data_IF_561942256044
#
_entry.id   IF_561942256044
#
_cell.length_a   1.000
_cell.length_b   1.000
_cell.length_c   1.000
_cell.angle_alpha   90.00
_cell.angle_beta   90.00
_cell.angle_gamma   90.00
#
_symmetry.space_group_name_H-M   'P 1'
#
loop_
_entity.id
_entity.type
_entity.pdbx_description
1 polymer ?
#
# COMPACT_ATOMS: atom_id res chain seq x y z
N UNK A 1 6.48 10.63 -20.88
CA UNK A 1 5.22 11.28 -20.51
C UNK A 1 4.20 10.34 -20.81
N UNK A 2 3.65 10.12 -19.75
CA UNK A 2 2.34 9.59 -19.48
C UNK A 2 1.35 9.45 -20.41
N UNK A 3 0.76 9.00 -21.34
CA UNK A 3 -0.79 9.50 -21.98
C UNK A 3 -1.94 9.01 -21.14
N UNK A 4 -2.77 10.26 -21.30
CA UNK A 4 -3.40 10.71 -20.21
C UNK A 4 -5.14 10.06 -20.19
N UNK A 5 -4.59 8.51 -19.65
CA UNK A 5 -6.05 7.79 -19.94
C UNK A 5 -6.26 7.55 -18.55
N UNK A 6 -7.28 7.99 -18.08
CA UNK A 6 -7.91 7.85 -16.58
C UNK A 6 -8.37 6.14 -16.96
N UNK A 7 -7.31 5.27 -16.91
CA UNK A 7 -7.98 4.05 -17.51
C UNK A 7 -8.12 3.17 -15.61
N UNK A 8 -9.91 2.91 -15.86
CA UNK A 8 -10.15 2.42 -14.54
C UNK A 8 -9.46 0.85 -14.46
N UNK A 9 -9.23 0.26 -13.26
CA UNK A 9 -8.50 -1.04 -13.44
C UNK A 9 -9.62 -2.02 -13.85
N UNK A 10 -10.19 -1.91 -14.25
CA UNK A 10 -11.34 -2.83 -15.46
C UNK A 10 -10.64 -2.81 -16.74
N UNK A 11 -10.03 -2.11 -17.04
CA UNK A 11 -9.46 -1.78 -18.35
C UNK A 11 -8.16 -2.55 -19.22
N UNK A 12 -7.89 -3.44 -19.94
CA UNK A 12 -6.58 -3.99 -20.71
C UNK A 12 -5.42 -3.06 -20.70
N UNK A 13 -5.89 -1.68 -21.19
CA UNK A 13 -4.85 -0.98 -20.91
C UNK A 13 -4.19 -0.26 -19.86
N UNK A 14 -5.19 -0.65 -18.57
CA UNK A 14 -4.04 0.11 -17.17
C UNK A 14 -2.90 -1.80 -16.83
N UNK A 15 -3.75 -2.77 -17.30
CA UNK A 15 -2.73 -3.77 -16.82
C UNK A 15 -1.56 -3.55 -17.75
N UNK A 16 -1.74 -3.77 -19.64
CA UNK A 16 -1.08 -3.56 -20.11
C UNK A 16 -0.07 -2.41 -19.14
N UNK A 17 -0.17 -1.52 -19.15
CA UNK A 17 0.68 -0.15 -18.33
C UNK A 17 1.40 -0.78 -16.70
N UNK A 18 0.81 -0.84 -15.90
CA UNK A 18 1.05 -1.70 -15.05
C UNK A 18 2.12 -2.51 -14.87
N UNK A 19 2.05 -3.96 -15.97
CA UNK A 19 2.88 -4.19 -16.40
C UNK A 19 4.39 -4.12 -17.45
N UNK A 20 4.09 -2.78 -17.70
CA UNK A 20 5.04 -2.58 -18.56
C UNK A 20 6.24 -1.24 -17.83
N UNK A 21 5.24 -1.55 -16.55
CA UNK A 21 6.61 -0.45 -15.54
C UNK A 21 7.27 -1.67 -15.07
N UNK A 22 7.51 -3.16 -14.90
CA UNK A 22 8.47 -4.33 -14.93
C UNK A 22 9.64 -3.49 -15.50
N UNK A 23 10.00 -2.85 -16.65
CA UNK A 23 10.87 -2.90 -17.96
C UNK A 23 11.23 -1.95 -17.42
N UNK A 24 10.72 -0.71 -16.73
CA UNK A 24 11.21 0.61 -16.47
C UNK A 24 12.18 0.85 -15.17
N UNK A 25 13.61 1.00 -15.55
CA UNK A 25 14.83 1.23 -14.56
C UNK A 25 13.74 1.98 -12.74
N UNK A 26 13.52 3.13 -13.17
CA UNK A 26 12.55 4.26 -12.54
C UNK A 26 11.65 3.76 -11.43
N UNK A 27 11.23 2.53 -12.27
CA UNK A 27 10.11 2.30 -11.12
C UNK A 27 10.42 1.01 -10.04
N UNK A 28 11.45 0.28 -10.75
CA UNK A 28 12.44 -0.38 -9.80
C UNK A 28 13.32 0.01 -8.72
N UNK A 29 13.71 1.26 -9.79
CA UNK A 29 14.63 2.04 -8.55
C UNK A 29 13.40 2.53 -7.08
N UNK A 30 12.62 3.31 -7.56
CA UNK A 30 10.98 3.80 -6.44
C UNK A 30 10.51 2.19 -5.96
N UNK A 31 10.75 1.38 -6.47
CA UNK A 31 10.33 0.02 -6.02
C UNK A 31 11.31 -0.59 -4.54
N UNK A 32 12.62 -0.44 -4.95
CA UNK A 32 13.65 -0.72 -4.06
C UNK A 32 13.52 0.00 -2.80
N UNK A 33 13.43 1.81 -3.29
CA UNK A 33 13.70 2.80 -1.97
C UNK A 33 12.38 2.76 -1.29
N UNK A 34 11.36 1.98 -1.55
CA UNK A 34 10.18 2.10 -0.79
C UNK A 34 10.17 0.87 -0.15
N UNK A 35 10.50 -0.01 -0.35
CA UNK A 35 10.73 -1.43 0.12
C UNK A 35 11.78 -1.08 1.51
N UNK A 36 13.10 -0.73 1.10
CA UNK A 36 14.04 0.13 2.44
C UNK A 36 13.63 1.07 3.58
N UNK A 37 12.79 2.33 2.72
CA UNK A 37 12.03 2.94 3.54
C UNK A 37 10.82 2.41 4.71
N UNK A 38 10.15 1.17 3.69
CA UNK A 38 9.28 0.37 4.59
C UNK A 38 10.03 0.17 5.67
N UNK A 39 10.86 -0.69 5.51
CA UNK A 39 11.51 -1.52 6.40
C UNK A 39 12.12 -0.46 7.59
N UNK A 40 12.58 0.47 7.17
CA UNK A 40 13.23 1.77 8.21
C UNK A 40 11.97 2.13 9.33
N UNK A 41 11.01 2.40 8.59
CA UNK A 41 9.72 3.27 9.08
C UNK A 41 8.82 2.14 9.91
N UNK A 42 9.22 0.94 9.82
CA UNK A 42 8.83 -0.50 10.65
C UNK A 42 9.50 -0.63 12.12
N UNK A 43 10.76 -0.02 11.87
CA UNK A 43 11.76 0.07 13.18
C UNK A 43 11.21 1.09 14.24
N UNK A 44 10.86 2.13 13.58
CA UNK A 44 10.54 3.38 14.15
C UNK A 44 8.52 3.03 14.30
N UNK A 45 7.93 2.72 15.93
CA UNK A 45 7.07 2.42 15.67
C UNK A 45 6.63 3.27 17.73
N UNK A 46 5.39 3.62 17.22
CA UNK A 46 5.04 3.85 19.12
C UNK A 46 4.36 2.54 19.60
N UNK A 47 4.67 2.04 20.76
CA UNK A 47 4.11 1.14 21.77
C UNK A 47 2.71 1.54 22.07
N UNK A 48 1.60 0.68 21.82
CA UNK A 48 0.51 1.40 21.57
C UNK A 48 -0.76 0.33 22.59
N UNK A 49 0.68 -0.98 23.15
CA UNK A 49 -0.21 -1.75 24.05
C UNK A 49 0.52 -2.89 23.90
N UNK A 50 0.43 -4.23 24.86
CA UNK A 50 1.05 -5.20 24.94
C UNK A 50 1.40 -6.02 23.08
N UNK A 51 2.63 -5.90 22.52
CA UNK A 51 2.46 -6.41 21.19
C UNK A 51 1.89 -5.57 20.33
N UNK A 52 1.21 -4.19 20.34
CA UNK A 52 0.82 -3.37 19.51
C UNK A 52 1.58 -2.15 19.37
N UNK A 53 2.34 -2.49 18.03
CA UNK A 53 2.92 -1.28 17.03
C UNK A 53 2.32 -0.43 16.12
N UNK A 54 2.00 0.49 16.17
CA UNK A 54 1.54 1.70 15.21
C UNK A 54 2.82 2.04 14.42
N UNK A 55 3.46 1.68 13.25
CA UNK A 55 4.47 2.38 12.08
C UNK A 55 3.75 3.23 11.37
N UNK A 56 5.20 4.36 10.18
CA UNK A 56 4.47 5.10 9.50
C UNK A 56 5.26 4.08 8.28
N UNK A 57 5.12 3.49 7.76
CA UNK A 57 5.78 2.53 6.88
C UNK A 57 4.45 2.59 6.00
N UNK A 58 3.02 2.07 6.44
CA UNK A 58 1.88 2.80 5.50
C UNK A 58 1.95 3.89 4.37
N UNK A 59 2.60 4.44 4.86
CA UNK A 59 2.68 6.12 3.93
C UNK A 59 3.40 5.98 2.91
N UNK A 60 4.55 5.74 3.34
CA UNK A 60 5.85 5.11 2.28
C UNK A 60 5.62 3.96 0.98
N UNK A 61 4.50 3.11 1.18
CA UNK A 61 4.18 2.14 0.95
C UNK A 61 2.88 2.00 0.09
N UNK A 62 2.34 3.52 0.44
CA UNK A 62 1.17 4.29 -0.35
C UNK A 62 1.43 4.96 -1.57
N UNK A 63 2.23 5.90 -0.93
CA UNK A 63 3.30 6.76 -1.89
C UNK A 63 3.60 6.03 -2.91
N UNK A 64 5.06 4.95 -3.05
CA UNK A 64 5.69 4.79 -3.77
C UNK A 64 4.79 3.45 -4.97
N UNK A 65 3.88 2.94 -3.94
CA UNK A 65 3.03 2.18 -4.89
C UNK A 65 2.12 2.77 -6.05
N UNK A 66 1.72 4.09 -5.67
CA UNK A 66 1.21 5.23 -6.67
C UNK A 66 1.76 5.56 -7.82
N UNK A 67 3.17 4.82 -7.30
CA UNK A 67 4.36 5.69 -8.56
C UNK A 67 4.60 4.51 -9.49
N UNK A 68 4.62 3.60 -9.21
CA UNK A 68 5.39 1.91 -9.89
C UNK A 68 4.32 0.91 -10.59
N UNK A 69 3.35 1.30 -9.60
CA UNK A 69 1.35 0.37 -9.72
C UNK A 69 1.49 -0.85 -9.07
N UNK A 70 0.33 -1.64 -9.57
CA UNK A 70 0.14 -2.78 -8.70
C UNK A 70 1.35 -3.84 -8.87
N UNK A 71 1.63 -4.13 -10.55
CA UNK A 71 2.19 -5.64 -10.43
C UNK A 71 3.91 -5.16 -9.90
N UNK A 72 4.44 -3.92 -10.02
CA UNK A 72 5.73 -3.66 -9.37
C UNK A 72 5.35 -3.58 -8.31
N UNK A 73 4.59 -3.14 -7.23
CA UNK A 73 4.22 -3.38 -5.40
C UNK A 73 3.81 -4.89 -5.64
N UNK A 74 3.20 -6.14 -6.34
CA UNK A 74 3.65 -7.25 -5.98
C UNK A 74 4.96 -8.16 -5.42
N UNK A 75 5.95 -7.29 -6.24
CA UNK A 75 7.03 -8.16 -6.32
C UNK A 75 8.06 -6.81 -5.09
N UNK A 76 7.68 -5.54 -5.03
CA UNK A 76 8.20 -4.63 -4.27
C UNK A 76 8.05 -5.24 -2.77
N UNK A 77 6.78 -5.59 -2.70
CA UNK A 77 6.08 -6.77 -1.21
C UNK A 77 6.85 -7.35 -1.03
N UNK A 78 7.27 -8.67 -1.97
CA UNK A 78 8.08 -9.66 -1.58
C UNK A 78 9.59 -9.15 -0.93
N UNK A 79 9.92 -8.63 -2.01
CA UNK A 79 11.65 -7.74 -1.41
C UNK A 79 11.45 -7.18 -0.43
N UNK A 80 10.30 -6.28 0.06
CA UNK A 80 9.98 -5.74 1.20
C UNK A 80 10.18 -6.47 2.46
N UNK A 81 9.28 -7.98 2.58
CA UNK A 81 9.18 -8.77 3.67
C UNK A 81 10.49 -9.69 4.00
N UNK A 82 11.24 -10.03 2.79
CA UNK A 82 12.29 -10.60 2.62
C UNK A 82 13.37 -9.77 3.51
N UNK A 83 13.90 -8.73 2.81
CA UNK A 83 14.26 -7.93 3.31
C UNK A 83 14.57 -7.52 5.36
N UNK A 84 13.00 -7.27 5.26
CA UNK A 84 12.65 -7.06 6.63
C UNK A 84 12.74 -7.99 7.67
N UNK A 85 12.18 -9.34 6.98
CA UNK A 85 12.62 -10.44 8.14
C UNK A 85 14.29 -10.92 8.42
N UNK A 86 15.38 -10.39 7.22
CA UNK A 86 16.74 -10.74 7.07
C UNK A 86 17.18 -9.63 8.09
N UNK A 87 16.70 -8.07 7.85
CA UNK A 87 17.17 -7.32 9.26
C UNK A 87 17.06 -7.38 10.65
N UNK A 88 15.54 -8.27 10.80
CA UNK A 88 15.15 -7.30 11.93
C UNK A 88 14.28 -9.31 12.02
N UNK A 89 15.12 -10.25 12.19
CA UNK A 89 14.23 -11.40 12.49
C UNK A 89 13.47 -11.13 13.65
N UNK A 90 12.04 -11.00 13.56
CA UNK A 90 11.15 -10.94 14.91
C UNK A 90 10.38 -12.20 15.31
N UNK A 91 10.54 -13.47 14.47
CA UNK A 91 9.80 -14.54 14.88
C UNK A 91 10.30 -15.51 13.49
N UNK A 92 9.17 -16.68 13.16
CA UNK A 92 9.75 -17.58 12.73
C UNK A 92 9.12 -17.31 10.88
N UNK A 93 9.68 -17.28 10.19
CA UNK A 93 9.33 -16.95 8.43
C UNK A 93 8.50 -18.04 8.05
N UNK A 94 7.23 -17.49 7.95
CA UNK A 94 6.28 -18.22 7.06
C UNK A 94 5.71 -17.32 5.98
N UNK A 95 5.57 -17.91 4.72
CA UNK A 95 5.51 -17.58 3.35
C UNK A 95 4.18 -16.64 3.21
N UNK A 96 2.86 -16.96 3.97
CA UNK A 96 1.71 -16.66 4.10
C UNK A 96 1.94 -14.77 4.64
N UNK A 97 2.82 -14.42 5.34
CA UNK A 97 3.02 -13.02 5.63
C UNK A 97 3.82 -12.90 4.88
N UNK A 98 4.54 -12.85 3.90
CA UNK A 98 5.55 -12.53 2.83
C UNK A 98 3.91 -12.35 1.67
N UNK A 99 3.00 -13.20 1.46
CA UNK A 99 1.71 -13.25 0.58
C UNK A 99 1.16 -11.77 0.92
N UNK A 100 1.11 -12.05 2.52
CA UNK A 100 0.19 -10.85 2.77
C UNK A 100 0.77 -9.10 2.82
N UNK A 101 2.07 -9.11 2.52
CA UNK A 101 3.09 -8.41 2.17
C UNK A 101 2.79 -7.84 0.83
N UNK A 102 3.01 -8.78 -0.02
CA UNK A 102 2.94 -8.55 -1.10
C UNK A 102 1.26 -8.08 -1.80
N UNK A 103 0.36 -8.88 -1.28
CA UNK A 103 -1.09 -8.23 -1.52
C UNK A 103 -1.46 -6.52 -0.70
N UNK A 104 -0.39 -6.07 0.16
CA UNK A 104 -0.97 -4.69 0.86
C UNK A 104 -0.32 -4.20 -0.62
N UNK A 105 0.83 -4.03 -1.26
CA UNK A 105 1.27 -3.24 -1.96
C UNK A 105 0.91 -3.30 -3.03
N UNK A 106 0.57 -4.46 -3.26
CA UNK A 106 -1.06 -4.55 -4.79
C UNK A 106 -1.96 -3.59 -4.69
N UNK A 107 -2.24 -4.05 -3.27
CA UNK A 107 -3.33 -2.91 -3.37
C UNK A 107 -3.30 -1.51 -3.17
N UNK A 108 -2.80 -1.40 -2.37
CA UNK A 108 -2.26 0.35 -2.23
C UNK A 108 -2.09 0.95 -4.16
N UNK A 109 -0.90 -0.02 -4.66
CA UNK A 109 -0.63 0.29 -6.36
C UNK A 109 -1.83 0.50 -6.96
N UNK A 110 -2.51 -1.03 -6.97
CA UNK A 110 -4.20 -0.88 -7.56
C UNK A 110 -5.13 -0.13 -7.44
N UNK A 111 -5.37 0.87 -5.96
CA UNK A 111 -6.65 2.23 -6.01
C UNK A 111 -5.78 2.66 -6.33
N UNK A 112 -4.43 3.89 -6.19
CA UNK A 112 -3.31 4.79 -6.18
C UNK A 112 -3.10 5.18 -7.47
N UNK A 113 -2.54 4.04 -8.27
CA UNK A 113 -1.40 4.02 -9.28
C UNK A 113 -2.70 4.39 -10.83
N UNK A 114 -2.14 5.34 -11.01
CA UNK A 114 -2.69 6.33 -12.06
C UNK A 114 -4.07 7.43 -12.07
N UNK A 115 -4.58 6.90 -10.70
CA UNK A 115 -5.67 7.29 -9.83
C UNK A 115 -5.51 8.82 -9.08
N UNK A 116 -6.48 9.76 -8.87
CA UNK A 116 -6.36 10.58 -7.90
C UNK A 116 -7.05 10.01 -6.44
N UNK A 117 -6.19 10.51 -5.59
CA UNK A 117 -6.03 9.68 -4.13
C UNK A 117 -7.40 11.10 -3.25
N UNK A 118 -8.53 10.38 -3.44
CA UNK A 118 -9.74 10.91 -2.92
C UNK A 118 -10.12 10.06 -1.48
N UNK A 119 -10.10 11.12 -0.78
CA UNK A 119 -10.59 10.46 0.74
C UNK A 119 -11.62 9.22 0.59
N UNK A 120 -12.61 8.96 0.08
CA UNK A 120 -13.44 7.71 -0.35
C UNK A 120 -12.40 6.70 -0.72
N UNK A 121 -11.47 6.87 -1.72
CA UNK A 121 -10.49 5.47 -2.37
C UNK A 121 -9.41 5.83 -1.15
N UNK A 122 -9.00 5.96 -0.50
CA UNK A 122 -7.97 5.70 0.25
C UNK A 122 -9.18 5.27 1.84
N UNK A 123 -10.33 5.87 2.09
CA UNK A 123 -11.13 4.59 2.70
C UNK A 123 -11.40 3.46 2.66
N UNK A 124 -11.55 3.37 1.12
CA UNK A 124 -11.85 1.79 0.84
C UNK A 124 -10.72 0.56 0.65
N UNK A 125 -9.50 1.65 0.37
CA UNK A 125 -8.34 0.31 0.06
C UNK A 125 -8.30 0.56 1.05
N UNK A 126 -7.92 1.41 2.24
CA UNK A 126 -7.57 0.87 3.91
C UNK A 126 -8.34 0.05 4.44
N UNK A 127 -9.64 -0.10 4.52
CA UNK A 127 -10.88 -1.00 4.64
C UNK A 127 -10.45 -2.37 3.93
N UNK A 128 -10.32 -2.80 2.94
CA UNK A 128 -9.71 -3.64 2.39
C UNK A 128 -8.31 -4.54 2.36
N UNK A 129 -7.23 -3.70 3.23
CA UNK A 129 -6.30 -3.70 4.08
C UNK A 129 -5.98 -4.11 5.02
N UNK A 130 -6.65 -3.06 5.71
CA UNK A 130 -7.09 -3.38 7.18
C UNK A 130 -7.63 -5.14 7.99
N UNK A 131 -9.01 -5.41 6.65
CA UNK A 131 -9.70 -6.46 7.49
C UNK A 131 -9.51 -7.14 6.21
N UNK A 132 -9.36 -7.25 4.98
CA UNK A 132 -9.12 -8.47 4.06
C UNK A 132 -7.58 -8.73 4.42
N UNK A 133 -6.36 -8.26 4.64
CA UNK A 133 -5.08 -8.48 4.83
C UNK A 133 -4.79 -8.87 5.98
N UNK A 134 -5.04 -7.60 6.44
CA UNK A 134 -4.12 -7.54 8.42
C UNK A 134 -5.29 -8.81 8.96
N UNK A 135 -6.60 -8.49 9.10
CA UNK A 135 -7.46 -9.32 9.96
C UNK A 135 -7.92 -10.92 9.48
N UNK A 136 -8.25 -10.70 8.12
CA UNK A 136 -8.63 -12.08 7.66
C UNK A 136 -7.33 -12.86 7.65
N UNK A 137 -6.37 -12.50 6.28
CA UNK A 137 -5.21 -12.94 6.30
C UNK A 137 -4.26 -13.48 7.40
N UNK A 138 -4.79 -12.38 8.25
CA UNK A 138 -3.59 -12.24 9.73
C UNK A 138 -4.02 -13.87 10.67
N UNK A 139 -5.81 -13.73 10.62
CA UNK A 139 -6.23 -14.80 11.46
C UNK A 139 -6.07 -15.80 10.79
N UNK A 140 -6.45 -16.44 9.56
CA UNK A 140 -5.94 -17.77 8.47
C UNK A 140 -4.60 -17.92 9.11
N UNK A 141 -3.36 -17.04 9.12
CA UNK A 141 -1.85 -17.45 8.79
C UNK A 141 -2.08 -17.95 10.67
N UNK A 142 -2.42 -17.56 11.74
CA UNK A 142 -2.26 -17.86 12.94
C UNK A 142 -2.90 -18.69 13.36
N UNK A 143 -3.83 -18.91 12.62
CA UNK A 143 -4.64 -20.87 12.56
C UNK A 143 -3.99 -21.54 12.27
N UNK A 144 -3.43 -21.51 11.05
CA UNK A 144 -2.29 -22.59 10.36
C UNK A 144 -0.93 -22.52 11.69
N UNK A 145 -0.34 -21.26 12.43
CA UNK A 145 0.84 -21.38 12.83
C UNK A 145 0.63 -22.01 14.89
N UNK A 146 -0.63 -21.82 15.15
CA UNK A 146 -0.64 -21.29 16.61
C UNK A 146 -2.10 -22.03 16.79
N UNK A 147 -3.38 -22.82 15.99
CA UNK A 147 -4.13 -23.65 15.86
C UNK A 147 -5.29 -22.56 16.68
N UNK A 148 -5.91 -23.51 17.78
CA UNK A 148 -6.80 -22.88 18.44
C UNK A 148 -6.76 -21.95 19.01
N UNK A 149 -5.49 -21.03 19.20
CA UNK A 149 -5.17 -19.63 19.67
C UNK A 149 -5.32 -18.50 18.55
N UNK A 150 -6.08 -18.90 17.54
CA UNK A 150 -6.28 -17.66 16.22
C UNK A 150 -7.48 -16.78 17.10
N UNK A 151 -8.62 -16.98 17.69
CA UNK A 151 -9.53 -16.47 17.90
C UNK A 151 -8.39 -15.05 18.86
N UNK A 152 -7.71 -15.12 19.85
CA UNK A 152 -6.93 -14.30 20.29
C UNK A 152 -6.61 -13.54 19.30
N UNK A 153 -5.46 -13.56 17.99
CA UNK A 153 -5.01 -12.82 17.12
C UNK A 153 -5.93 -11.88 16.45
N UNK A 154 -7.33 -12.54 16.46
CA UNK A 154 -8.68 -12.57 15.24
C UNK A 154 -8.72 -10.99 16.07
N UNK A 155 -9.32 -11.31 17.23
CA UNK A 155 -9.95 -9.90 17.77
C UNK A 155 -8.75 -9.23 18.52
N UNK A 156 -7.52 -9.52 18.74
CA UNK A 156 -6.33 -8.29 18.84
C UNK A 156 -5.94 -7.41 17.41
N UNK A 157 -6.14 -8.08 16.57
CA UNK A 157 -5.69 -7.61 14.89
C UNK A 157 -7.22 -6.71 14.57
N UNK A 158 -8.78 -7.20 14.92
CA UNK A 158 -9.27 -6.66 14.60
C UNK A 158 -9.73 -5.12 15.63
N UNK A 159 -9.61 -4.83 16.62
CA UNK A 159 -9.60 -3.89 17.27
C UNK A 159 -8.36 -3.10 16.85
N UNK A 160 -7.10 -3.26 16.99
CA UNK A 160 -5.87 -2.68 16.38
C UNK A 160 -6.19 -2.26 14.82
N UNK A 161 -6.99 -2.79 13.96
CA UNK A 161 -7.15 -2.01 12.63
C UNK A 161 -8.29 -1.03 12.96
N UNK A 162 -9.17 -1.47 13.51
CA UNK A 162 -10.28 -0.34 13.93
C UNK A 162 -10.18 0.75 14.24
N UNK A 163 -9.17 0.81 15.23
CA UNK A 163 -9.01 1.95 16.23
C UNK A 163 -7.73 2.75 15.19
N UNK A 164 -7.10 1.99 14.69
CA UNK A 164 -6.21 2.75 13.82
C UNK A 164 -6.90 3.28 12.73
N UNK A 165 -7.77 2.71 12.07
CA UNK A 165 -8.30 2.74 10.55
C UNK A 165 -8.25 4.90 10.43
N UNK A 166 -9.34 5.35 11.00
CA UNK A 166 -9.45 6.58 11.27
C UNK A 166 -7.87 7.50 11.03
N UNK A 167 -6.98 7.18 11.75
CA UNK A 167 -5.96 7.35 11.90
C UNK A 167 -5.12 7.80 10.43
N UNK A 168 -5.34 6.23 10.28
CA UNK A 168 -4.23 5.84 8.94
C UNK A 168 -5.15 6.92 7.66
N UNK A 169 -6.36 7.05 7.58
CA UNK A 169 -6.73 7.15 6.64
C UNK A 169 -6.58 8.61 6.32
N UNK A 170 -6.53 9.66 7.70
CA UNK A 170 -6.37 10.75 7.94
C UNK A 170 -5.05 11.16 7.20
N UNK A 171 -4.08 10.61 8.00
CA UNK A 171 -2.96 10.42 7.70
C UNK A 171 -2.07 10.75 6.37
N UNK A 172 -3.01 9.29 5.28
CA UNK A 172 -2.61 9.52 4.14
C UNK A 172 -3.43 10.28 3.18
N UNK A 173 -5.07 11.16 3.93
CA UNK A 173 -5.59 12.44 3.30
C UNK A 173 -4.74 13.47 2.92
N UNK A 174 -3.91 13.56 4.68
CA UNK A 174 -3.03 14.88 4.74
C UNK A 174 -1.76 14.90 3.63
N UNK A 175 -1.18 13.80 4.16
CA UNK A 175 0.07 13.39 3.34
C UNK A 175 -0.36 13.77 1.44
N UNK A 176 -1.31 13.00 1.09
CA UNK A 176 -1.16 13.03 -0.27
C UNK A 176 -2.39 14.35 -1.00
N UNK A 177 -2.52 15.32 0.07
CA UNK A 177 -3.46 16.18 0.04
C UNK A 177 -2.29 17.26 0.01
N UNK A 178 -1.26 17.62 0.41
CA UNK A 178 0.12 18.00 0.46
C UNK A 178 0.91 17.76 -0.41
N UNK A 179 1.25 16.54 -0.95
CA UNK A 179 1.91 16.19 -2.17
C UNK A 179 0.82 16.67 -3.84
N UNK A 180 -0.18 16.81 -3.47
CA UNK A 180 -1.20 17.09 -4.52
C UNK A 180 -0.56 18.40 -5.93
N UNK A 181 0.28 19.75 -4.84
CA UNK A 181 0.40 20.04 -5.93
C UNK A 181 1.80 20.03 -6.85
N UNK A 182 2.31 19.12 -6.17
CA UNK A 182 3.40 18.16 -6.57
C UNK A 182 3.58 17.32 -7.87
N UNK A 183 2.77 16.90 -7.29
CA UNK A 183 1.77 15.51 -8.23
C UNK A 183 1.04 16.20 -9.46
N UNK A 184 0.28 17.37 -9.44
CA UNK A 184 0.21 18.21 -10.97
C UNK A 184 1.23 18.78 -11.72
N UNK A 185 2.43 18.99 -10.62
CA UNK A 185 3.61 19.54 -11.47
C UNK A 185 3.96 18.52 -12.52
N UNK A 186 4.19 17.39 -11.71
CA UNK A 186 5.11 16.40 -12.31
C UNK A 186 4.54 15.68 -13.17
N UNK A 187 3.07 15.89 -13.24
CA UNK A 187 2.20 15.02 -14.72
C UNK A 187 2.00 13.39 -13.84
N UNK A 188 1.44 13.47 -12.60
CA UNK A 188 1.27 12.11 -12.27
C UNK A 188 -0.02 12.13 -11.78
N UNK A 189 -1.17 12.99 -11.96
CA UNK A 189 -2.11 12.75 -11.81
C UNK A 189 -3.26 12.95 -12.93
N UNK A 190 -4.27 12.01 -13.29
CA UNK A 190 -5.09 12.40 -14.55
C UNK A 190 -5.31 13.44 -14.97
N UNK A 191 -5.36 14.58 -15.31
CA UNK A 191 -6.31 15.80 -15.62
C UNK A 191 -7.54 15.94 -15.14
N UNK A 192 -8.21 16.58 -14.62
CA UNK A 192 -9.74 17.09 -14.47
C UNK A 192 -10.50 16.98 -15.96
N UNK A 193 -11.90 16.02 -16.04
CA UNK A 193 -12.17 15.86 -17.12
C UNK A 193 -12.98 17.39 -17.46
N UNK A 194 -12.28 17.47 -19.31
CA UNK A 194 -12.52 18.94 -19.29
C UNK A 194 -13.77 19.55 -19.59
N UNK A 195 -13.31 21.36 -19.23
CA UNK A 195 -14.03 21.54 -20.11
C UNK A 195 -13.06 22.85 -20.76
N UNK A 196 -12.84 22.21 -22.13
CA UNK A 196 -11.79 23.49 -22.66
C UNK A 196 -12.88 24.33 -23.07
N UNK A 197 -12.24 25.91 -22.10
CA UNK A 197 -12.65 26.53 -22.38
C UNK A 197 -12.22 27.38 -23.90
N UNK A 198 -13.62 27.69 -24.67
CA UNK A 198 -13.16 28.00 -25.96
C UNK A 198 -12.29 29.30 -25.89
N UNK A 199 -11.59 29.83 -27.15
CA UNK A 199 -10.46 30.46 -27.10
C UNK A 199 -11.38 32.10 -27.35
N UNK A 200 -11.34 32.95 -26.33
CA UNK A 200 -11.81 34.14 -26.48
C UNK A 200 -11.11 34.83 -27.94
#
# INVERSE_FOLDING_TARGET
>A
MLQNVRSSFLSPAYWAAAAAELKRPRSLVLAGLTAALSAVLSSVYIPVGLNLRVTAAFLAVAFGSMLFGPVVGLFAGLASDLVGYVLSPGGVFFPGYTFSSMLAFFLYGLFLYRSRPTVLRILLMKLLINYGVHVGLGSLWSSILYGKGYSYFFARSLLKNTILLPLEVAALAAVFHALLPLLRRQGLLPERGGKKLPPA
#
